data_IF_059546226905
#
_entry.id   IF_059546226905
#
_cell.length_a   1.000
_cell.length_b   1.000
_cell.length_c   1.000
_cell.angle_alpha   90.00
_cell.angle_beta   90.00
_cell.angle_gamma   90.00
#
_symmetry.space_group_name_H-M   'P 1'
#
loop_
_entity.id
_entity.type
_entity.pdbx_description
1 polymer ?
#
# COMPACT_ATOMS: atom_id res chain seq x y z
N UNK A 1 -17.29 -6.63 21.54
CA UNK A 1 -16.08 -6.71 21.73
C UNK A 1 -14.89 -6.80 20.59
N UNK A 2 -13.79 -5.08 20.44
CA UNK A 2 -13.45 -4.76 19.86
C UNK A 2 -12.37 -5.40 19.81
N UNK A 3 -12.31 -6.51 18.63
CA UNK A 3 -10.96 -7.31 18.12
C UNK A 3 -10.06 -6.03 17.61
N UNK A 4 -9.27 -5.36 18.43
CA UNK A 4 -8.22 -4.37 18.40
C UNK A 4 -7.01 -5.02 18.38
N UNK A 5 -6.83 -5.80 17.02
CA UNK A 5 -5.31 -6.69 16.72
C UNK A 5 -4.21 -5.17 16.25
N UNK A 6 -4.18 -4.88 17.30
CA UNK A 6 -2.66 -4.17 17.05
C UNK A 6 -1.79 -4.83 16.19
N UNK A 7 -1.04 -4.30 15.33
CA UNK A 7 -0.10 -5.01 15.01
C UNK A 7 1.55 -4.71 15.99
N UNK A 8 1.62 -5.81 16.77
CA UNK A 8 2.45 -5.52 17.73
C UNK A 8 3.43 -5.77 16.60
N UNK A 9 4.45 -3.97 16.52
CA UNK A 9 6.11 -4.26 16.12
C UNK A 9 6.59 -4.91 16.84
N UNK A 10 7.94 -5.28 16.20
CA UNK A 10 9.52 -5.92 16.84
C UNK A 10 9.24 -4.84 17.65
N UNK A 11 9.06 -4.79 19.03
CA UNK A 11 9.82 -3.89 20.18
C UNK A 11 11.09 -4.11 20.47
N UNK A 12 12.02 -5.35 19.93
CA UNK A 12 13.14 -5.55 20.17
C UNK A 12 13.95 -5.54 19.24
N UNK A 13 14.65 -4.10 19.03
CA UNK A 13 16.32 -4.37 17.98
C UNK A 13 17.31 -4.60 18.69
N UNK A 14 17.70 -5.45 18.14
CA UNK A 14 19.05 -6.25 17.72
C UNK A 14 19.98 -5.24 18.30
N UNK A 15 20.35 -5.29 19.54
CA UNK A 15 22.09 -4.77 20.03
C UNK A 15 23.00 -5.48 20.19
N UNK A 16 23.02 -6.77 19.99
CA UNK A 16 23.84 -7.80 19.96
C UNK A 16 23.60 -8.50 21.07
N UNK A 17 24.22 -8.57 22.56
CA UNK A 17 23.89 -9.51 23.62
C UNK A 17 22.24 -10.19 23.76
N UNK A 18 21.16 -9.24 23.08
CA UNK A 18 19.80 -10.26 22.90
C UNK A 18 19.46 -11.26 22.02
N UNK A 19 20.83 -11.63 21.26
CA UNK A 19 20.53 -11.92 20.06
C UNK A 19 19.24 -13.23 20.08
N UNK A 20 19.68 -14.10 21.15
CA UNK A 20 18.41 -15.21 21.38
C UNK A 20 17.31 -14.80 21.29
N UNK A 21 16.81 -13.57 22.57
CA UNK A 21 15.59 -12.61 22.71
C UNK A 21 15.03 -12.12 21.46
N UNK A 22 16.10 -11.79 20.54
CA UNK A 22 15.34 -10.95 19.13
C UNK A 22 15.11 -12.22 18.25
N UNK A 23 16.02 -13.37 18.33
CA UNK A 23 15.48 -14.16 17.06
C UNK A 23 14.11 -15.01 17.53
N UNK A 24 14.48 -14.99 18.83
CA UNK A 24 12.72 -15.80 19.23
C UNK A 24 11.61 -14.56 18.93
N UNK A 25 11.74 -13.05 19.06
CA UNK A 25 10.89 -12.25 18.88
C UNK A 25 10.73 -12.10 17.28
N UNK A 26 11.92 -12.39 16.33
CA UNK A 26 11.73 -12.17 14.97
C UNK A 26 10.80 -13.26 14.05
N UNK A 27 11.54 -14.42 14.45
CA UNK A 27 10.71 -15.95 14.34
C UNK A 27 8.88 -15.53 14.91
N UNK A 28 8.84 -15.48 15.90
CA UNK A 28 7.39 -15.13 15.95
C UNK A 28 6.70 -13.67 15.31
N UNK A 29 7.03 -13.13 15.28
CA UNK A 29 6.89 -11.60 14.43
C UNK A 29 6.32 -12.54 12.41
N UNK A 30 7.54 -13.26 12.29
CA UNK A 30 7.18 -13.51 10.83
C UNK A 30 6.44 -14.79 10.90
N UNK A 31 6.41 -15.81 11.22
CA UNK A 31 5.45 -16.94 11.78
C UNK A 31 4.01 -15.85 11.46
N UNK A 32 3.64 -15.36 12.30
CA UNK A 32 2.16 -14.33 12.23
C UNK A 32 1.80 -13.68 11.54
N UNK A 33 2.94 -13.05 10.36
CA UNK A 33 3.02 -12.56 9.09
C UNK A 33 3.06 -13.51 8.02
N UNK A 34 2.97 -15.14 7.93
CA UNK A 34 3.46 -15.97 7.76
C UNK A 34 4.17 -15.82 6.00
N UNK A 35 5.11 -15.01 7.12
CA UNK A 35 6.72 -14.83 6.11
C UNK A 35 8.16 -15.67 6.41
N UNK A 36 7.74 -16.71 7.78
CA UNK A 36 8.78 -17.24 8.31
C UNK A 36 9.49 -18.29 7.33
N UNK A 37 8.79 -18.80 6.70
CA UNK A 37 9.43 -20.11 6.18
C UNK A 37 9.78 -19.57 4.75
N UNK A 38 9.40 -18.16 4.40
CA UNK A 38 10.19 -17.95 3.20
C UNK A 38 11.46 -17.62 3.65
N UNK A 39 12.23 -16.62 5.00
CA UNK A 39 13.13 -16.38 5.00
C UNK A 39 14.21 -17.79 5.70
N UNK A 40 13.30 -19.37 5.93
CA UNK A 40 14.09 -20.36 5.93
C UNK A 40 14.23 -20.96 4.67
N UNK A 41 13.66 -20.49 3.59
CA UNK A 41 13.44 -21.55 2.42
C UNK A 41 13.09 -22.94 2.21
N UNK A 42 11.81 -23.02 3.70
CA UNK A 42 11.56 -24.54 3.94
C UNK A 42 10.49 -24.67 2.75
N UNK A 43 10.40 -24.78 1.44
CA UNK A 43 9.00 -25.21 0.43
C UNK A 43 9.45 -26.59 0.03
N UNK A 44 8.53 -27.63 0.71
CA UNK A 44 8.69 -28.99 -0.06
C UNK A 44 7.65 -29.39 -1.05
N UNK A 45 6.87 -28.55 -1.15
CA UNK A 45 5.97 -28.60 -2.46
C UNK A 45 5.70 -27.31 -3.06
N UNK A 46 5.39 -27.42 -4.70
CA UNK A 46 5.38 -25.83 -5.23
C UNK A 46 4.03 -25.68 -5.15
N UNK A 47 2.98 -26.40 -4.88
CA UNK A 47 1.69 -25.76 -4.60
C UNK A 47 1.73 -24.80 -3.85
N UNK A 48 2.44 -25.16 -2.59
CA UNK A 48 3.01 -24.01 -1.89
C UNK A 48 3.41 -22.93 -1.54
N UNK A 49 4.63 -23.03 -2.60
CA UNK A 49 5.31 -22.05 -3.32
C UNK A 49 4.41 -21.57 -4.22
N UNK A 50 3.81 -21.31 -5.03
CA UNK A 50 2.79 -20.56 -5.46
C UNK A 50 1.69 -20.07 -4.97
N UNK A 51 1.27 -20.58 -4.33
CA UNK A 51 0.52 -20.39 -2.73
C UNK A 51 0.98 -18.76 -2.17
N UNK A 52 2.27 -19.06 -1.82
CA UNK A 52 3.13 -18.34 -1.22
C UNK A 52 3.27 -16.97 -1.70
N UNK A 53 3.31 -17.43 -3.00
CA UNK A 53 3.91 -16.16 -4.26
C UNK A 53 2.68 -15.52 -4.55
N UNK A 54 1.68 -15.81 -4.64
CA UNK A 54 0.56 -15.60 -5.29
C UNK A 54 -0.06 -14.47 -3.85
N UNK A 55 0.29 -14.73 -2.78
CA UNK A 55 -0.17 -13.92 -1.18
C UNK A 55 0.59 -12.52 -1.07
N UNK A 56 1.88 -13.47 -1.24
CA UNK A 56 2.86 -12.11 -1.51
C UNK A 56 3.06 -11.23 -2.90
N UNK A 57 2.67 -11.69 -3.72
CA UNK A 57 1.89 -10.75 -4.88
C UNK A 57 0.86 -9.78 -4.63
N UNK A 58 0.06 -10.53 -4.42
CA UNK A 58 -1.27 -9.92 -3.48
C UNK A 58 -1.13 -8.78 -2.44
N UNK A 59 -0.47 -8.87 -1.48
CA UNK A 59 0.12 -8.16 -0.51
C UNK A 59 1.04 -6.91 -0.99
N UNK A 60 2.36 -7.04 -1.89
CA UNK A 60 3.28 -6.32 -2.30
C UNK A 60 3.34 -6.19 -3.87
N UNK A 61 2.81 -6.34 -4.81
CA UNK A 61 2.41 -6.23 -6.28
C UNK A 61 1.44 -5.13 -6.66
N UNK A 62 0.63 -4.90 -6.01
CA UNK A 62 -0.25 -3.98 -5.90
C UNK A 62 0.58 -2.33 -5.63
N UNK A 63 0.56 -1.94 -6.45
CA UNK A 63 1.23 -0.45 -6.67
C UNK A 63 0.05 -0.05 -5.23
N UNK A 64 0.31 0.61 -4.05
CA UNK A 64 -0.69 0.59 -2.83
C UNK A 64 -1.65 1.80 -3.60
N UNK A 65 -2.86 1.61 -2.88
CA UNK A 65 -3.97 2.36 -2.93
C UNK A 65 -3.23 4.19 -3.02
N UNK A 66 -2.54 3.98 -1.76
CA UNK A 66 -1.95 5.32 -1.50
C UNK A 66 -0.91 5.92 -2.61
N UNK A 67 -0.26 5.02 -3.16
CA UNK A 67 0.81 5.52 -4.31
C UNK A 67 0.40 6.17 -5.67
N UNK A 68 -0.73 4.59 -5.80
CA UNK A 68 -1.63 5.40 -7.23
C UNK A 68 -2.54 6.58 -7.08
N UNK A 69 -2.67 6.83 -5.81
CA UNK A 69 -3.55 8.13 -5.07
C UNK A 69 -2.43 9.27 -5.33
N UNK A 70 -1.10 9.08 -5.04
CA UNK A 70 -0.23 10.06 -4.92
C UNK A 70 0.29 10.47 -6.59
N UNK A 71 -0.08 9.67 -7.41
CA UNK A 71 0.50 10.00 -8.68
C UNK A 71 -0.68 10.58 -9.29
N UNK A 72 -1.84 10.30 -9.57
CA UNK A 72 -3.16 10.67 -9.41
C UNK A 72 -3.27 12.01 -8.98
N UNK A 73 -2.74 12.55 -7.93
CA UNK A 73 -2.89 13.79 -7.46
C UNK A 73 -1.60 14.55 -8.08
N UNK A 74 -0.83 14.19 -8.56
CA UNK A 74 0.99 14.68 -8.48
C UNK A 74 0.53 15.09 -10.14
N UNK A 75 -0.16 13.91 -10.96
CA UNK A 75 -0.70 14.04 -12.53
C UNK A 75 -1.91 15.44 -12.59
N UNK A 76 -3.05 15.38 -11.66
CA UNK A 76 -4.10 16.80 -11.23
C UNK A 76 -2.84 18.15 -11.40
N UNK A 77 -2.22 17.98 -10.43
CA UNK A 77 -1.92 19.68 -10.40
C UNK A 77 -0.91 20.04 -11.06
N UNK A 78 -0.08 18.82 -11.75
CA UNK A 78 0.83 19.06 -12.81
C UNK A 78 0.55 19.90 -13.95
N UNK A 79 0.75 21.34 -13.92
CA UNK A 79 0.07 22.16 -14.99
C UNK A 79 1.34 22.89 -15.80
N UNK A 80 1.09 22.68 -17.10
CA UNK A 80 2.40 23.58 -17.76
C UNK A 80 3.05 25.05 -17.25
N UNK A 81 3.59 25.75 -16.77
CA UNK A 81 4.14 26.62 -16.19
C UNK A 81 4.63 27.60 -17.59
N UNK A 82 3.69 28.62 -17.11
CA UNK A 82 3.91 30.17 -17.94
C UNK A 82 5.56 30.61 -18.94
N UNK A 83 5.58 29.89 -19.82
CA UNK A 83 6.95 29.90 -20.62
C UNK A 83 7.52 28.40 -20.76
N UNK A 84 7.30 27.65 -20.04
CA UNK A 84 7.73 26.17 -20.28
C UNK A 84 7.12 25.99 -21.82
N UNK A 85 7.84 24.92 -22.71
CA UNK A 85 8.00 24.57 -23.56
C UNK A 85 7.08 22.91 -23.49
N UNK A 86 6.40 22.57 -24.46
CA UNK A 86 5.49 21.31 -24.14
C UNK A 86 6.36 20.34 -24.17
N UNK A 87 7.29 20.22 -24.84
CA UNK A 87 8.47 19.07 -24.06
C UNK A 87 9.21 19.19 -22.78
N UNK A 88 9.06 20.22 -22.60
CA UNK A 88 9.47 20.27 -21.02
C UNK A 88 8.35 19.45 -20.15
N UNK A 89 7.31 20.04 -20.71
CA UNK A 89 6.17 19.84 -19.76
C UNK A 89 5.57 18.06 -19.67
N UNK A 90 5.93 17.77 -21.17
CA UNK A 90 5.47 16.44 -21.56
C UNK A 90 6.56 15.33 -20.74
N UNK A 91 7.89 15.83 -20.93
CA UNK A 91 9.07 15.45 -20.14
C UNK A 91 8.50 14.96 -18.43
N UNK A 92 7.74 15.64 -17.81
CA UNK A 92 7.16 15.53 -16.66
C UNK A 92 6.12 14.33 -16.53
N UNK A 93 4.99 14.51 -17.47
CA UNK A 93 4.15 14.02 -17.31
C UNK A 93 4.50 12.18 -18.01
N UNK A 94 4.86 12.22 -18.66
CA UNK A 94 5.09 10.91 -19.16
C UNK A 94 5.74 9.90 -17.90
N UNK A 95 6.53 10.03 -16.83
CA UNK A 95 7.11 9.21 -16.31
C UNK A 95 5.45 8.78 -15.16
N UNK A 96 4.54 9.94 -15.07
CA UNK A 96 3.60 10.05 -14.12
C UNK A 96 2.98 8.39 -14.86
N UNK A 97 2.63 8.97 -16.21
CA UNK A 97 1.54 8.03 -16.83
C UNK A 97 2.08 6.64 -16.86
N UNK A 98 3.60 6.35 -17.17
CA UNK A 98 4.21 4.92 -16.88
C UNK A 98 3.83 4.40 -15.77
N UNK A 99 3.79 4.84 -14.67
CA UNK A 99 3.95 4.06 -13.45
C UNK A 99 2.25 3.99 -13.11
N UNK A 100 1.28 4.77 -13.44
CA UNK A 100 -0.31 4.69 -13.72
C UNK A 100 -0.40 3.33 -14.13
N UNK A 101 -0.11 3.41 -15.61
CA UNK A 101 -0.26 2.48 -16.48
C UNK A 101 0.36 0.82 -15.91
N UNK A 102 1.28 0.93 -15.15
CA UNK A 102 1.63 -0.35 -14.38
C UNK A 102 0.84 -0.72 -13.21
N UNK A 103 0.24 0.27 -12.70
CA UNK A 103 -0.77 -0.05 -11.28
C UNK A 103 -2.09 -0.75 -11.82
N UNK A 104 -1.79 -2.06 -11.17
CA UNK A 104 -3.31 -3.02 -11.41
C UNK A 104 -4.27 -2.16 -10.47
N UNK A 105 -4.95 -1.74 -10.53
CA UNK A 105 -5.85 -1.32 -10.17
C UNK A 105 -7.42 -1.40 -10.42
N UNK A 106 -7.98 -1.79 -9.53
CA UNK A 106 -9.77 -2.39 -9.86
C UNK A 106 -10.26 -0.99 -10.42
N UNK A 107 -11.63 -1.19 -10.87
CA UNK A 107 -12.53 -0.20 -11.01
C UNK A 107 -13.04 0.75 -10.11
N UNK A 108 -13.15 -0.17 -9.00
CA UNK A 108 -13.78 0.96 -7.58
C UNK A 108 -12.54 1.55 -6.86
N UNK A 109 -11.66 1.17 -6.75
CA UNK A 109 -10.37 1.65 -6.79
C UNK A 109 -10.23 3.24 -6.86
N UNK A 110 -10.32 2.94 -8.82
CA UNK A 110 -10.26 4.14 -9.75
C UNK A 110 -11.55 5.60 -9.11
N UNK A 111 -12.74 4.73 -9.19
CA UNK A 111 -13.51 5.36 -8.59
C UNK A 111 -13.46 6.28 -7.11
N UNK A 112 -12.96 5.11 -6.32
CA UNK A 112 -12.59 5.95 -5.05
C UNK A 112 -11.84 6.76 -4.58
N UNK A 113 -10.47 6.66 -5.05
CA UNK A 113 -9.23 7.28 -5.89
C UNK A 113 -9.90 9.34 -6.67
N UNK A 114 -10.98 8.75 -7.38
CA UNK A 114 -11.68 10.19 -7.75
C UNK A 114 -12.60 11.09 -6.91
N UNK A 115 -13.15 10.42 -6.30
CA UNK A 115 -14.10 10.66 -5.01
C UNK A 115 -13.22 11.12 -3.98
N UNK A 116 -12.16 10.94 -3.69
CA UNK A 116 -10.85 11.39 -2.39
C UNK A 116 -10.23 12.35 -2.61
N UNK A 117 -9.49 12.56 -3.80
CA UNK A 117 -9.55 13.69 -4.70
C UNK A 117 -10.68 14.92 -4.75
N UNK A 118 -11.57 14.98 -4.63
CA UNK A 118 -12.57 15.78 -4.53
C UNK A 118 -12.68 16.22 -3.59
N UNK A 119 -12.34 15.73 -2.76
CA UNK A 119 -12.80 15.88 -1.02
C UNK A 119 -12.09 17.02 -0.82
N UNK A 120 -12.71 18.05 0.21
CA UNK A 120 -12.06 19.22 0.87
C UNK A 120 -10.60 18.82 1.95
N UNK A 121 -10.48 20.28 2.06
CA UNK A 121 -8.95 19.51 3.44
C UNK A 121 -9.42 19.05 4.33
N UNK A 122 -10.71 19.58 4.88
CA UNK A 122 -10.76 19.00 6.17
C UNK A 122 -11.16 17.39 6.45
N UNK A 123 -11.42 16.75 5.11
CA UNK A 123 -11.37 15.43 5.29
C UNK A 123 -10.52 14.40 5.08
N UNK A 124 -9.13 15.03 5.25
CA UNK A 124 -7.40 14.55 5.00
C UNK A 124 -7.25 13.59 6.10
N UNK A 125 -8.07 13.43 7.38
CA UNK A 125 -7.89 12.38 8.30
C UNK A 125 -8.39 11.40 7.94
N UNK A 126 -9.65 11.50 7.40
CA UNK A 126 -10.17 10.11 6.65
C UNK A 126 -9.71 9.78 5.21
N UNK A 127 -9.68 10.54 4.44
CA UNK A 127 -8.22 9.93 3.29
C UNK A 127 -7.54 9.10 3.58
N UNK A 128 -6.71 10.16 4.64
CA UNK A 128 -5.40 9.36 5.09
C UNK A 128 -5.64 8.05 5.81
N UNK A 129 -6.64 7.45 6.54
CA UNK A 129 -6.89 6.54 6.84
C UNK A 129 -7.56 5.38 6.19
N UNK A 130 -8.21 5.75 4.90
CA UNK A 130 -8.51 4.63 3.73
C UNK A 130 -7.53 4.16 2.59
N UNK A 131 -6.93 5.33 2.33
CA UNK A 131 -5.59 5.01 1.77
C UNK A 131 -4.21 3.87 2.27
N UNK A 132 -4.00 3.73 2.86
CA UNK A 132 -3.45 3.34 4.23
C UNK A 132 -3.90 1.75 4.18
N UNK A 133 -5.04 1.59 4.41
CA UNK A 133 -5.83 0.50 5.22
C UNK A 133 -5.46 -1.33 4.69
N UNK A 134 -5.27 -2.40 5.27
CA UNK A 134 -5.18 -3.46 4.74
C UNK A 134 -5.56 -4.06 5.55
N UNK A 135 -6.65 -5.26 4.47
CA UNK A 135 -7.15 -4.64 2.99
C UNK A 135 -7.82 -3.53 3.09
N UNK A 136 -7.27 -3.37 1.58
CA UNK A 136 -7.95 -2.15 0.85
C UNK A 136 -9.82 -1.89 1.23
N UNK A 137 -10.60 -0.70 2.03
CA UNK A 137 -12.23 -0.55 1.96
C UNK A 137 -12.49 -1.39 0.39
N UNK A 138 -13.75 -1.42 0.88
CA UNK A 138 -14.68 -1.48 -0.54
C UNK A 138 -15.04 0.30 -0.92
N UNK A 139 -15.46 0.24 -1.84
CA UNK A 139 -16.08 1.43 -2.33
C UNK A 139 -17.30 1.84 -1.37
N UNK A 140 -18.16 1.27 -1.31
CA UNK A 140 -19.12 1.57 -0.24
C UNK A 140 -18.71 1.05 1.25
N UNK A 141 -17.70 0.84 1.23
CA UNK A 141 -17.41 0.67 2.50
C UNK A 141 -16.98 2.25 3.30
N UNK A 142 -15.93 2.79 2.17
CA UNK A 142 -15.35 3.94 2.38
C UNK A 142 -16.14 5.29 2.22
N UNK A 143 -17.33 4.91 1.37
CA UNK A 143 -18.61 6.34 1.19
C UNK A 143 -19.08 6.55 2.55
N UNK A 144 -19.42 5.28 3.60
CA UNK A 144 -20.21 5.29 4.39
C UNK A 144 -19.41 5.93 5.52
N UNK A 145 -18.11 5.97 5.08
CA UNK A 145 -16.93 6.20 6.37
C UNK A 145 -16.82 7.99 6.13
N UNK A 146 -16.74 8.62 4.84
CA UNK A 146 -17.06 9.79 4.23
C UNK A 146 -18.15 10.24 4.81
N UNK A 147 -19.60 9.84 4.91
CA UNK A 147 -20.90 10.39 5.43
C UNK A 147 -20.98 10.23 6.67
N UNK A 148 -20.23 10.05 7.63
CA UNK A 148 -20.22 9.19 9.18
C UNK A 148 -19.19 10.25 9.43
#
# INVERSE_FOLDING_TARGET
>A
MEKTDIFKSIITTLTGPNYNLWVQGMKSFLIRRKLWRIVTGDFHNYDFAKEIWDFLKNRYQTTGLAHYYQLWTTLHNTKQEPGQSVNDFLAQVQPIWHQISLAKISEDHLHLTQVLMALRPEYEAVRASLLHRNPLPSLDTAIQEIIF
#
